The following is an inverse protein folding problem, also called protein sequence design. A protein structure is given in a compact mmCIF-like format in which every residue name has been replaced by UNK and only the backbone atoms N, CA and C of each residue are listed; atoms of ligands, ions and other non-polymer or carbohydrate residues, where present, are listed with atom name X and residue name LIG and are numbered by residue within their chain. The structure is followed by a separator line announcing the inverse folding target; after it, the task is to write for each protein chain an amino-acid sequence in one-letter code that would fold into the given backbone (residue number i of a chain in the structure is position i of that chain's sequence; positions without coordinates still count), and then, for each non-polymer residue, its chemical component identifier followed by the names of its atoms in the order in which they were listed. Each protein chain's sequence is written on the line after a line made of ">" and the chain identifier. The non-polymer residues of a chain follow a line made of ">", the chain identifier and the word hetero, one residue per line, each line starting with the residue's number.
data_IF_841804084165
#
_entry.id   IF_841804084165
#
_cell.length_a   1.000
_cell.length_b   1.000
_cell.length_c   1.000
_cell.angle_alpha   90.00
_cell.angle_beta   90.00
_cell.angle_gamma   90.00
#
_symmetry.space_group_name_H-M   'P 1'
#
loop_
_entity.id
_entity.type
_entity.pdbx_description
1 polymer ?
#
# COMPACT_ATOMS: atom_id res chain seq x y z
N UNK A 1 -19.81 21.14 -14.95
CA UNK A 1 -20.21 19.99 -15.33
C UNK A 1 -19.56 19.40 -16.66
N UNK A 2 -18.55 18.56 -17.29
CA UNK A 2 -18.39 18.36 -18.34
C UNK A 2 -18.30 16.35 -17.96
N UNK A 3 -18.68 15.55 -18.78
CA UNK A 3 -18.88 14.19 -18.51
C UNK A 3 -17.78 13.90 -19.84
N UNK A 4 -16.37 13.78 -19.45
CA UNK A 4 -15.73 12.95 -20.67
C UNK A 4 -15.83 11.73 -20.95
N UNK A 5 -16.40 11.40 -21.37
CA UNK A 5 -16.73 9.78 -22.35
C UNK A 5 -16.01 9.94 -23.25
N UNK A 6 -14.51 9.34 -23.50
CA UNK A 6 -13.69 9.13 -24.39
C UNK A 6 -13.48 7.53 -24.26
N UNK A 7 -13.35 6.62 -24.82
CA UNK A 7 -12.50 5.55 -24.74
C UNK A 7 -10.98 5.32 -23.90
N UNK A 8 -11.56 5.05 -22.79
CA UNK A 8 -10.24 4.28 -21.57
C UNK A 8 -9.05 3.87 -21.87
N UNK A 9 -8.44 5.23 -21.17
CA UNK A 9 -6.88 4.64 -20.19
C UNK A 9 -6.95 5.73 -19.28
N UNK A 10 -6.96 4.85 -18.38
CA UNK A 10 -6.95 5.63 -16.92
C UNK A 10 -5.99 6.46 -16.69
N UNK A 11 -5.59 7.84 -15.84
CA UNK A 11 -4.74 8.40 -15.69
C UNK A 11 -4.22 8.46 -14.36
N UNK A 12 -3.04 8.24 -13.52
CA UNK A 12 -2.45 8.40 -12.30
C UNK A 12 -3.81 9.16 -11.34
N UNK A 13 -3.88 10.15 -11.85
CA UNK A 13 -5.22 10.57 -11.08
C UNK A 13 -6.18 10.27 -10.53
N UNK A 14 -7.32 9.90 -11.79
CA UNK A 14 -8.48 9.03 -12.00
C UNK A 14 -8.30 7.73 -11.26
N UNK A 15 -7.03 6.80 -11.26
CA UNK A 15 -6.92 5.90 -10.68
C UNK A 15 -6.90 6.52 -8.83
N UNK A 16 -5.97 7.11 -8.53
CA UNK A 16 -5.82 7.75 -6.77
C UNK A 16 -7.80 7.99 -7.09
N UNK A 17 -7.68 8.83 -7.52
CA UNK A 17 -9.70 8.96 -7.14
C UNK A 17 -10.32 7.71 -6.98
N UNK A 18 -10.70 7.14 -7.80
CA UNK A 18 -10.90 5.36 -7.62
C UNK A 18 -10.33 4.47 -6.54
N UNK A 19 -8.87 4.74 -6.18
CA UNK A 19 -8.73 4.00 -5.16
C UNK A 19 -8.83 4.80 -3.54
N UNK A 20 -9.02 5.80 -3.71
CA UNK A 20 -9.56 6.87 -2.37
C UNK A 20 -10.67 6.27 -1.88
N UNK A 21 -11.60 6.80 -3.65
CA UNK A 21 -13.45 5.78 -3.14
C UNK A 21 -13.11 4.77 -2.80
N UNK A 22 -12.50 3.95 -2.77
CA UNK A 22 -12.41 2.35 -2.48
C UNK A 22 -12.23 2.45 -1.22
N UNK A 23 -11.13 3.16 -0.99
CA UNK A 23 -10.62 3.20 0.66
C UNK A 23 -11.96 3.87 1.42
N UNK A 24 -12.72 4.94 0.81
CA UNK A 24 -13.68 5.39 1.95
C UNK A 24 -14.88 4.14 2.02
N UNK A 25 -15.31 3.40 0.74
CA UNK A 25 -16.59 2.71 1.31
C UNK A 25 -15.20 1.23 2.06
N UNK A 26 -14.55 1.01 2.02
CA UNK A 26 -13.97 -0.03 2.84
C UNK A 26 -13.18 0.24 4.37
N UNK A 27 -13.48 0.99 4.07
CA UNK A 27 -12.87 1.80 5.60
C UNK A 27 -14.44 2.54 6.54
N UNK A 28 -14.62 3.29 6.09
CA UNK A 28 -15.94 4.44 6.59
C UNK A 28 -17.16 3.17 6.51
N UNK A 29 -17.06 2.49 5.23
CA UNK A 29 -18.22 1.90 5.29
C UNK A 29 -18.33 1.09 6.27
N UNK A 30 -17.44 0.22 6.80
CA UNK A 30 -17.27 -0.39 8.18
C UNK A 30 -17.23 -0.32 9.64
N UNK A 31 -17.47 0.70 9.63
CA UNK A 31 -17.75 1.88 11.22
C UNK A 31 -19.24 1.96 11.40
N UNK A 32 -19.67 1.70 12.34
CA UNK A 32 -18.84 0.78 13.53
C UNK A 32 -19.49 -0.60 13.51
N UNK A 33 -19.97 -1.23 12.77
CA UNK A 33 -20.67 -2.55 12.72
C UNK A 33 -19.63 -3.34 12.81
N UNK A 34 -18.54 -3.24 11.60
CA UNK A 34 -17.30 -4.28 11.02
C UNK A 34 -16.38 -3.52 11.25
N UNK A 35 -15.90 -2.48 12.07
CA UNK A 35 -14.66 -2.57 12.40
C UNK A 35 -13.70 -3.26 13.15
N UNK A 36 -13.32 -4.49 12.12
CA UNK A 36 -12.28 -5.39 12.27
C UNK A 36 -11.19 -5.70 11.35
N UNK A 37 -9.69 -4.89 12.48
CA UNK A 37 -8.58 -4.54 11.10
C UNK A 37 -8.50 -6.03 10.31
N UNK A 38 -8.35 -7.15 10.69
CA UNK A 38 -8.24 -7.80 9.41
C UNK A 38 -9.29 -7.80 8.23
N UNK A 39 -10.44 -7.87 8.46
CA UNK A 39 -11.61 -7.47 8.10
C UNK A 39 -11.19 -6.58 7.00
N UNK A 40 -10.83 -5.68 7.21
CA UNK A 40 -10.63 -4.20 6.44
C UNK A 40 -9.04 -4.15 6.23
N UNK A 41 -8.37 -4.42 6.14
CA UNK A 41 -7.04 -5.26 5.59
C UNK A 41 -7.46 -6.42 3.95
N UNK A 42 -8.17 -7.22 4.43
CA UNK A 42 -8.59 -8.06 3.49
C UNK A 42 -8.95 -7.84 2.02
N UNK A 43 -10.02 -6.69 2.94
CA UNK A 43 -10.89 -5.80 1.55
C UNK A 43 -10.17 -5.11 1.02
N UNK A 44 -9.64 -3.94 1.60
CA UNK A 44 -8.43 -3.58 0.91
C UNK A 44 -7.72 -3.82 -0.18
N UNK A 45 -7.12 -4.94 0.31
CA UNK A 45 -6.47 -5.93 -0.42
C UNK A 45 -6.62 -5.86 -1.89
N UNK A 46 -7.72 -6.69 -1.59
CA UNK A 46 -9.18 -7.19 -2.46
C UNK A 46 -9.29 -5.72 -3.46
N UNK A 47 -9.87 -4.56 -2.81
CA UNK A 47 -9.49 -3.51 -4.17
C UNK A 47 -8.30 -2.99 -4.67
N UNK A 48 -6.96 -2.97 -3.94
CA UNK A 48 -6.29 -3.12 -4.56
C UNK A 48 -5.95 -4.01 -5.61
N UNK A 49 -6.32 -5.23 -5.96
CA UNK A 49 -6.03 -6.21 -7.06
C UNK A 49 -6.93 -5.98 -7.81
N UNK A 50 -8.60 -5.85 -7.65
CA UNK A 50 -9.33 -5.46 -8.69
C UNK A 50 -9.47 -3.74 -9.22
N UNK A 51 -8.90 -2.85 -8.71
CA UNK A 51 -8.13 -1.85 -9.58
C UNK A 51 -6.78 -1.81 -10.17
N UNK A 52 -6.01 -2.91 -10.19
CA UNK A 52 -4.75 -2.56 -10.80
C UNK A 52 -4.18 -4.41 -11.26
N UNK A 53 -5.28 -4.99 -11.13
CA UNK A 53 -4.76 -6.47 -11.70
C UNK A 53 -5.09 -6.30 -13.40
N UNK A 54 -4.18 -6.71 -14.41
CA UNK A 54 -4.38 -6.10 -15.66
C UNK A 54 -4.90 -5.19 -16.20
N UNK A 55 -4.25 -3.84 -15.46
CA UNK A 55 -4.04 -2.51 -15.89
C UNK A 55 -2.91 -1.87 -16.32
N UNK A 56 -3.95 -0.62 -17.71
CA UNK A 56 -2.40 -0.42 -18.01
C UNK A 56 -2.96 1.26 -17.66
N UNK A 57 -2.12 2.18 -17.37
CA UNK A 57 -2.20 3.38 -16.56
C UNK A 57 -1.40 4.74 -16.93
N UNK A 58 -0.98 5.61 -17.28
CA UNK A 58 -0.65 6.89 -17.55
C UNK A 58 -0.11 7.58 -15.94
N UNK A 59 1.30 7.26 -16.25
CA UNK A 59 1.86 8.54 -15.28
C UNK A 59 2.75 9.12 -15.75
N UNK A 60 2.87 10.81 -15.14
CA UNK A 60 4.07 11.92 -16.21
C UNK A 60 5.36 10.86 -16.90
N UNK A 61 5.25 11.33 -18.10
CA UNK A 61 6.64 10.36 -18.84
C UNK A 61 6.42 8.97 -18.97
N UNK A 62 5.48 8.43 -18.05
CA UNK A 62 5.78 6.67 -18.33
C UNK A 62 4.28 6.15 -18.34
N UNK A 63 4.73 4.62 -19.00
CA UNK A 63 3.60 3.78 -18.91
C UNK A 63 3.30 2.85 -17.81
N UNK A 64 2.49 2.77 -17.05
CA UNK A 64 2.68 1.46 -16.40
C UNK A 64 1.46 0.14 -16.74
N UNK A 65 2.38 -1.10 -16.49
CA UNK A 65 1.27 -2.22 -17.21
C UNK A 65 1.51 -2.81 -15.17
N UNK A 66 0.77 -3.30 -14.84
CA UNK A 66 0.42 -4.31 -13.43
C UNK A 66 -0.76 -5.78 -13.50
N UNK A 67 0.00 -6.53 -12.89
CA UNK A 67 -0.32 -7.70 -12.39
C UNK A 67 -0.07 -8.25 -11.31
N UNK A 68 -1.40 -8.63 -10.79
CA UNK A 68 -1.37 -9.16 -9.35
C UNK A 68 -1.63 -10.01 -9.17
N UNK A 69 -0.89 -11.23 -7.82
CA UNK A 69 -1.22 -12.32 -6.98
C UNK A 69 -1.46 -11.69 -5.97
N UNK A 70 -2.32 -12.72 -5.27
CA UNK A 70 -2.59 -12.58 -3.60
C UNK A 70 -2.87 -13.97 -3.17
N UNK A 71 -2.30 -13.73 -1.88
CA UNK A 71 -1.91 -15.49 -1.16
C UNK A 71 -2.32 -14.82 0.30
N UNK A 72 -3.06 -15.94 0.86
CA UNK A 72 -3.44 -16.19 2.69
C UNK A 72 -2.30 -16.97 2.77
N UNK A 73 -1.66 -16.90 3.94
CA UNK A 73 -1.33 -17.67 4.63
C UNK A 73 -2.20 -18.74 4.83
N UNK A 74 -2.40 -20.18 4.82
CA UNK A 74 -2.60 -21.37 4.73
C UNK A 74 -3.29 -21.92 6.55
N UNK A 75 -2.39 -21.27 7.18
CA UNK A 75 -2.55 -21.60 8.73
C UNK A 75 -2.47 -20.57 9.69
N UNK A 76 -3.45 -20.17 10.64
CA UNK A 76 -3.14 -19.04 11.23
C UNK A 76 -2.16 -19.04 12.83
N UNK A 77 -1.44 -17.91 12.77
CA UNK A 77 -0.45 -17.95 12.98
C UNK A 77 -0.75 -16.55 14.10
N UNK A 78 -0.12 -16.82 15.91
CA UNK A 78 -0.34 -16.07 16.47
C UNK A 78 0.14 -14.32 16.41
N UNK A 79 1.19 -14.48 15.78
CA UNK A 79 2.28 -13.18 15.40
C UNK A 79 2.79 -13.14 14.55
N UNK A 80 2.24 -13.03 13.34
CA UNK A 80 2.27 -12.15 11.88
C UNK A 80 3.34 -11.24 12.59
N UNK A 81 4.19 -11.54 11.14
CA UNK A 81 5.65 -10.17 11.41
C UNK A 81 5.36 -9.14 10.94
N UNK A 82 4.08 -8.99 9.85
CA UNK A 82 3.17 -8.36 8.91
C UNK A 82 1.64 -8.75 9.02
N UNK A 83 0.94 -7.56 8.69
CA UNK A 83 -0.61 -7.53 7.92
C UNK A 83 -0.49 -8.42 6.97
N UNK A 84 0.01 -7.58 5.95
CA UNK A 84 0.34 -7.83 5.22
C UNK A 84 2.06 -7.01 4.08
N UNK A 85 2.18 -8.04 3.11
CA UNK A 85 3.79 -8.09 2.59
C UNK A 85 3.43 -8.16 0.95
N UNK A 86 3.94 -7.02 -0.17
CA UNK A 86 3.97 -6.71 -1.24
C UNK A 86 5.24 -7.17 -1.62
N UNK A 87 5.16 -8.44 -2.70
CA UNK A 87 6.60 -8.70 -3.09
C UNK A 87 6.37 -8.29 -4.57
N UNK A 88 7.63 -7.24 -4.96
CA UNK A 88 7.51 -6.34 -5.98
C UNK A 88 8.66 -6.99 -7.09
N UNK A 89 8.04 -6.90 -8.18
CA UNK A 89 8.96 -7.87 -9.67
C UNK A 89 8.76 -6.26 -10.36
N UNK A 90 9.58 -5.63 -10.77
CA UNK A 90 9.59 -3.84 -11.89
C UNK A 90 10.55 -4.21 -12.52
N UNK A 91 9.72 -4.38 -13.85
CA UNK A 91 10.78 -4.49 -15.08
C UNK A 91 10.69 -2.69 -15.49
N UNK A 92 12.33 -2.11 -15.66
CA UNK A 92 12.32 -0.39 -16.49
C UNK A 92 12.12 -0.70 -17.85
N UNK A 93 12.52 0.61 -18.38
CA UNK A 93 12.37 0.69 -20.16
C UNK A 93 13.45 0.09 -20.37
N UNK A 94 14.93 0.10 -19.60
CA UNK A 94 15.99 -0.08 -20.20
C UNK A 94 16.11 -1.74 -20.01
N UNK A 95 14.86 -2.30 -19.41
CA UNK A 95 15.17 -3.95 -19.18
C UNK A 95 15.74 -3.96 -17.88
N UNK A 96 16.20 -3.34 -16.98
CA UNK A 96 16.58 -3.69 -15.87
C UNK A 96 15.63 -4.39 -14.46
N UNK A 97 15.69 -5.27 -14.19
CA UNK A 97 14.49 -6.15 -13.40
C UNK A 97 14.98 -6.04 -11.62
N UNK A 98 14.04 -5.03 -11.06
CA UNK A 98 14.19 -4.69 -9.90
C UNK A 98 12.96 -5.70 -8.56
N UNK A 99 13.83 -6.51 -8.06
CA UNK A 99 13.05 -6.93 -7.19
C UNK A 99 13.10 -6.84 -5.49
N UNK A 100 11.53 -6.34 -4.83
CA UNK A 100 11.74 -5.63 -3.35
C UNK A 100 10.32 -6.17 -3.07
N UNK A 101 10.62 -6.17 -1.23
CA UNK A 101 9.47 -6.35 -0.75
C UNK A 101 9.22 -5.06 -0.13
N UNK A 102 7.43 -4.94 0.36
CA UNK A 102 7.22 -3.98 1.34
C UNK A 102 6.42 -4.67 2.36
N UNK A 103 6.25 -4.26 3.39
CA UNK A 103 5.82 -5.05 4.61
C UNK A 103 5.15 -4.31 5.05
N UNK A 104 4.09 -4.85 6.02
CA UNK A 104 2.72 -3.28 6.02
C UNK A 104 1.90 -3.76 6.89
N UNK A 105 2.47 -3.32 8.63
CA UNK A 105 1.63 -3.32 9.76
C UNK A 105 0.05 -2.12 10.13
N UNK A 106 -1.46 -2.74 9.70
CA UNK A 106 -2.19 -2.50 9.51
C UNK A 106 -2.94 -2.21 10.78
N UNK A 107 -3.29 -0.69 11.49
CA UNK A 107 -3.97 -0.60 12.52
C UNK A 107 -5.47 0.65 12.41
N UNK A 108 -6.65 -0.17 13.51
CA UNK A 108 -7.19 0.57 13.25
C UNK A 108 -8.03 1.26 14.32
N UNK A 109 -8.31 2.76 14.05
CA UNK A 109 -8.05 3.75 14.94
C UNK A 109 -9.40 3.49 16.61
N UNK A 110 -9.08 3.44 17.22
CA UNK A 110 -10.09 2.99 18.42
C UNK A 110 -11.52 3.75 18.02
N UNK A 111 -12.66 3.30 18.44
CA UNK A 111 -13.95 3.91 18.27
C UNK A 111 -14.48 5.14 19.24
N UNK A 112 -14.13 6.52 18.86
CA UNK A 112 -14.58 7.49 18.93
C UNK A 112 -13.36 8.24 19.96
N UNK A 113 -11.83 7.49 19.77
CA UNK A 113 -11.11 7.83 20.29
C UNK A 113 -10.04 8.41 19.37
N UNK A 114 -9.41 9.13 19.83
CA UNK A 114 -8.02 9.44 19.15
C UNK A 114 -6.44 8.54 18.94
N UNK A 115 -6.67 7.30 19.48
CA UNK A 115 -5.82 6.15 20.35
C UNK A 115 -5.88 5.31 18.77
N UNK A 116 -4.83 4.35 18.70
CA UNK A 116 -4.50 3.30 18.06
C UNK A 116 -4.16 1.95 18.93
N UNK A 117 -4.90 1.50 19.78
CA UNK A 117 -4.61 0.74 21.05
C UNK A 117 -3.69 -0.52 20.23
N UNK A 118 -4.58 -1.01 19.55
CA UNK A 118 -3.83 -2.13 18.83
C UNK A 118 -2.64 -1.99 18.42
N UNK A 119 -1.98 -0.86 18.11
CA UNK A 119 -0.42 -0.56 18.17
C UNK A 119 0.45 -1.40 19.14
N UNK A 120 1.19 -2.09 18.97
CA UNK A 120 2.16 -2.50 19.46
C UNK A 120 3.46 -2.19 19.40
N UNK A 121 4.31 -1.67 20.17
CA UNK A 121 5.39 -1.20 19.75
C UNK A 121 6.67 -2.26 19.33
N UNK A 122 6.56 -3.52 20.49
CA UNK A 122 7.32 -4.39 20.30
C UNK A 122 7.49 -5.27 18.71
N UNK A 123 5.51 -5.35 18.07
CA UNK A 123 5.55 -5.83 17.09
C UNK A 123 6.41 -4.73 16.09
N UNK A 124 5.98 -3.84 16.33
CA UNK A 124 6.60 -2.69 15.08
C UNK A 124 7.91 -3.09 15.12
N UNK A 125 8.61 -3.17 16.16
CA UNK A 125 10.03 -2.88 16.17
C UNK A 125 10.27 -4.54 15.39
N UNK A 126 9.89 -5.56 15.65
CA UNK A 126 10.25 -6.59 14.62
C UNK A 126 10.19 -6.73 13.50
N UNK A 127 8.91 -6.39 13.22
CA UNK A 127 8.81 -5.64 11.65
C UNK A 127 10.07 -5.04 10.82
N UNK A 128 9.97 -3.41 11.95
CA UNK A 128 11.50 -3.23 11.52
C UNK A 128 12.57 -3.89 11.42
N UNK A 129 13.29 -4.93 11.90
CA UNK A 129 14.18 -5.21 12.41
C UNK A 129 14.34 -6.26 11.04
N UNK A 130 13.05 -6.63 10.05
CA UNK A 130 13.41 -7.95 9.37
C UNK A 130 13.24 -6.76 7.85
N UNK A 131 12.43 -5.74 8.00
CA UNK A 131 12.30 -4.64 6.60
C UNK A 131 12.47 -3.51 7.80
N UNK A 132 13.41 -3.04 6.93
CA UNK A 132 13.77 -1.58 7.84
C UNK A 132 13.09 -0.38 7.06
N UNK A 133 12.23 -1.03 6.21
CA UNK A 133 11.75 -0.17 5.06
C UNK A 133 10.01 -0.09 5.29
N UNK A 134 9.77 -1.07 6.42
CA UNK A 134 7.83 -1.48 6.90
C UNK A 134 7.34 0.00 6.95
N UNK A 135 6.21 -0.39 6.53
CA UNK A 135 5.21 0.45 7.21
C UNK A 135 4.45 0.51 7.58
N UNK A 136 3.69 1.56 8.72
CA UNK A 136 2.34 1.39 9.59
C UNK A 136 1.39 2.07 8.83
N UNK A 137 0.15 1.30 8.25
CA UNK A 137 -1.14 1.45 7.91
C UNK A 137 -1.74 2.00 8.92
N UNK A 138 -2.46 3.30 9.14
CA UNK A 138 -3.51 3.21 9.60
C UNK A 138 -4.85 3.96 9.18
N UNK A 139 -5.85 2.70 9.77
CA UNK A 139 -7.21 3.03 9.29
C UNK A 139 -8.22 3.78 9.91
N UNK A 140 -8.78 5.20 9.74
CA UNK A 140 -9.36 5.75 10.06
C UNK A 140 -10.70 6.09 9.59
N UNK A 141 -11.68 5.73 10.63
CA UNK A 141 -13.46 6.36 9.85
C UNK A 141 -13.67 8.10 9.66
N UNK A 142 -13.05 8.69 10.80
CA UNK A 142 -12.73 10.25 10.13
C UNK A 142 -11.71 9.97 8.96
N UNK A 143 -12.36 11.29 8.39
CA UNK A 143 -11.63 11.93 7.19
C UNK A 143 -10.30 12.75 7.87
N UNK A 144 -8.96 12.05 7.30
CA UNK A 144 -7.45 12.05 7.94
C UNK A 144 -7.02 13.25 6.70
N UNK A 145 -6.95 14.56 7.23
CA UNK A 145 -6.39 15.52 7.21
C UNK A 145 -4.79 15.84 7.36
N UNK A 146 -4.25 16.70 6.90
CA UNK A 146 -3.53 17.30 7.61
C UNK A 146 -1.42 16.04 7.87
N UNK A 147 -1.98 15.47 6.49
CA UNK A 147 -1.01 14.08 5.92
C UNK A 147 0.49 15.03 5.48
N UNK A 148 1.57 14.57 5.62
CA UNK A 148 2.67 15.34 5.03
C UNK A 148 2.73 14.90 3.23
N UNK A 149 2.20 16.02 2.65
CA UNK A 149 1.30 16.54 1.78
C UNK A 149 2.58 16.00 0.27
N UNK A 150 3.19 15.18 0.05
CA UNK A 150 3.89 15.63 -2.01
C UNK A 150 3.41 16.50 -2.50
N UNK A 151 3.68 17.52 -2.80
CA UNK A 151 3.26 18.00 -3.99
C UNK A 151 2.75 17.13 -5.29
N UNK A 152 2.35 16.76 -6.27
CA UNK A 152 1.67 16.09 -7.07
C UNK A 152 2.04 16.29 -8.66
N UNK A 153 3.13 15.93 -9.16
CA UNK A 153 3.64 16.52 -10.42
C UNK A 153 2.78 17.14 -11.02
N UNK A 154 1.59 17.11 -10.92
CA UNK A 154 0.68 17.81 -11.77
C UNK A 154 0.89 19.75 -11.29
N UNK A 155 1.46 19.68 -10.63
CA UNK A 155 2.22 21.16 -9.86
C UNK A 155 2.96 21.50 -10.52
N UNK A 156 4.39 20.69 -11.09
CA UNK A 156 5.14 21.81 -11.51
C UNK A 156 5.42 20.85 -13.29
N UNK A 157 4.56 21.26 -13.63
CA UNK A 157 5.02 21.52 -16.02
C UNK A 157 4.24 23.16 -15.77
N UNK A 158 5.08 24.48 -15.96
CA UNK A 158 5.15 25.13 -16.44
C UNK A 158 3.59 26.23 -16.54
N UNK A 159 3.01 25.63 -15.40
CA UNK A 159 1.91 26.54 -15.76
C UNK A 159 1.37 26.60 -13.89
N UNK A 160 1.94 27.28 -13.21
CA UNK A 160 0.95 28.11 -11.94
C UNK A 160 -0.15 27.80 -12.56
N UNK A 161 -1.19 26.44 -11.71
CA UNK A 161 -2.72 27.09 -11.73
C UNK A 161 -2.98 27.91 -10.70
N UNK A 162 -3.73 29.23 -11.58
CA UNK A 162 -4.43 30.23 -10.64
C UNK A 162 -5.74 29.91 -10.19
N UNK A 163 -5.43 28.93 -9.65
CA UNK A 163 -6.79 27.87 -8.90
C UNK A 163 -5.93 26.97 -7.67
N UNK A 164 -5.92 27.06 -6.74
CA UNK A 164 -5.84 26.49 -5.59
C UNK A 164 -6.59 25.76 -5.22
N UNK A 165 -7.83 25.10 -6.36
CA UNK A 165 -8.32 24.35 -6.17
C UNK A 165 -8.89 22.83 -5.42
N UNK A 166 -9.02 22.09 -4.63
CA UNK A 166 -9.68 21.53 -4.26
C UNK A 166 -8.92 20.17 -4.35
N UNK A 167 -7.30 20.15 -4.59
CA UNK A 167 -6.98 17.94 -4.13
C UNK A 167 -6.36 18.14 -2.97
N UNK A 168 -7.11 18.31 -1.89
CA UNK A 168 -6.47 17.39 -0.64
C UNK A 168 -7.33 16.44 -0.59
N UNK A 169 -7.03 15.52 -1.11
CA UNK A 169 -8.07 14.04 -0.91
C UNK A 169 -7.27 13.99 0.76
N UNK A 170 -8.38 14.02 1.52
CA UNK A 170 -8.50 13.52 3.09
C UNK A 170 -8.14 11.74 2.20
N UNK A 171 -8.07 10.73 3.35
CA UNK A 171 -7.96 9.36 3.32
C UNK A 171 -8.58 8.78 4.41
N UNK A 172 -9.12 8.02 4.09
CA UNK A 172 -9.17 6.77 5.36
C UNK A 172 -7.86 5.74 5.52
N UNK A 173 -7.19 6.14 4.95
CA UNK A 173 -5.94 4.81 4.90
C UNK A 173 -4.57 5.46 4.95
N UNK A 174 -4.18 6.04 6.16
CA UNK A 174 -2.49 6.63 6.17
C UNK A 174 -1.82 6.22 6.56
N UNK A 175 -0.79 5.82 5.60
CA UNK A 175 1.22 5.09 5.73
C UNK A 175 1.96 5.83 6.50
N UNK A 176 2.92 5.38 7.76
CA UNK A 176 4.01 6.44 8.33
C UNK A 176 5.01 5.06 7.92
N UNK A 177 6.54 5.33 7.89
CA UNK A 177 7.78 4.61 7.65
C UNK A 177 7.56 4.18 9.04
N UNK A 178 7.64 2.64 9.69
CA UNK A 178 7.63 2.20 10.75
C UNK A 178 8.84 3.03 11.90
N UNK A 179 10.12 3.11 11.00
CA UNK A 179 11.41 4.01 11.46
C UNK A 179 10.84 5.71 11.99
N UNK A 180 9.74 6.28 11.71
CA UNK A 180 9.37 7.25 11.87
C UNK A 180 7.85 6.68 12.95
N UNK A 181 7.96 6.37 12.86
CA UNK A 181 5.98 5.57 13.89
C UNK A 181 7.14 5.29 14.90
N UNK A 182 8.44 4.55 15.00
CA UNK A 182 8.86 4.14 16.52
C UNK A 182 9.86 5.20 17.15
N UNK A 183 10.04 6.05 16.42
CA UNK A 183 11.14 7.37 16.51
C UNK A 183 9.60 8.69 17.52
N UNK A 184 8.96 8.90 16.56
CA UNK A 184 7.73 9.67 17.58
C UNK A 184 7.12 9.20 18.66
N UNK A 185 7.12 7.46 18.65
CA UNK A 185 6.85 6.96 20.06
C UNK A 185 5.38 7.02 20.39
N UNK A 186 4.25 7.94 19.16
CA UNK A 186 3.20 7.71 19.52
C UNK A 186 2.35 6.70 19.09
N UNK A 187 0.96 6.92 19.70
CA UNK A 187 -0.21 5.72 19.28
C UNK A 187 -1.43 6.39 18.94
N UNK A 188 -1.18 7.77 18.47
CA UNK A 188 -2.45 8.34 18.53
C UNK A 188 -2.57 8.75 16.67
N UNK A 189 -3.69 9.68 16.81
CA UNK A 189 -3.91 10.54 15.38
C UNK A 189 -2.85 11.54 15.03
N UNK A 190 -1.90 11.50 16.53
CA UNK A 190 -0.69 13.06 15.96
C UNK A 190 0.42 12.30 14.56
N UNK A 191 0.28 11.14 14.80
CA UNK A 191 0.96 9.99 13.76
C UNK A 191 0.66 10.81 12.14
N UNK A 192 -0.14 11.03 12.00
CA UNK A 192 -0.62 11.85 10.70
C UNK A 192 -0.06 12.22 9.86
N UNK A 193 0.78 13.40 10.88
CA UNK A 193 1.87 14.55 10.60
C UNK A 193 2.72 14.28 9.83
N UNK A 194 2.71 12.83 10.33
CA UNK A 194 4.75 12.16 9.10
C UNK A 194 4.03 11.33 8.01
N UNK A 195 2.11 10.77 7.99
CA UNK A 195 1.84 9.55 6.76
C UNK A 195 1.62 10.53 5.30
N UNK A 196 1.73 9.43 4.60
CA UNK A 196 1.33 9.71 3.48
C UNK A 196 -0.42 8.88 3.10
N UNK A 197 -1.36 9.53 1.94
CA UNK A 197 -2.32 8.09 2.17
C UNK A 197 -1.54 7.24 1.06
N UNK A 198 -2.34 6.42 1.46
CA UNK A 198 -1.80 4.48 0.68
C UNK A 198 -2.25 4.42 -0.55
N UNK A 199 -2.89 5.04 -1.05
CA UNK A 199 -2.89 5.47 -2.66
C UNK A 199 -1.92 6.89 -3.33
N UNK A 200 -1.48 7.19 -2.50
CA UNK A 200 0.11 7.93 -2.96
C UNK A 200 1.14 6.87 -2.47
N UNK A 201 1.17 6.19 -1.73
CA UNK A 201 2.48 5.59 -1.63
C UNK A 201 2.25 4.17 -2.21
N UNK A 202 1.48 4.07 -2.45
CA UNK A 202 1.32 2.55 -3.57
C UNK A 202 1.64 3.04 -5.52
N UNK A 203 0.85 4.19 -5.78
CA UNK A 203 1.09 4.68 -7.03
C UNK A 203 2.12 5.36 -7.44
N UNK A 204 2.73 5.80 -6.52
CA UNK A 204 3.87 7.03 -6.49
C UNK A 204 5.25 6.71 -5.79
N UNK A 205 5.09 5.87 -5.08
CA UNK A 205 6.35 4.95 -4.44
C UNK A 205 6.89 3.87 -4.60
N UNK A 206 5.83 2.97 -4.17
CA UNK A 206 5.64 1.66 -4.23
C UNK A 206 6.31 0.93 -5.90
N UNK A 207 5.17 0.96 -6.37
CA UNK A 207 5.45 0.99 -8.09
C UNK A 207 6.36 1.62 -9.04
N UNK A 208 7.78 2.67 -8.22
CA UNK A 208 8.83 3.22 -8.50
C UNK A 208 9.66 2.48 -8.39
N UNK A 209 9.81 1.36 -7.53
CA UNK A 209 10.84 0.34 -6.42
C UNK A 209 10.87 1.17 -4.89
N UNK A 210 10.13 2.94 -4.77
CA UNK A 210 10.83 3.48 -3.64
C UNK A 210 10.09 2.53 -2.30
N UNK A 211 10.47 3.02 -1.01
CA UNK A 211 10.39 2.28 -0.28
C UNK A 211 9.89 0.98 0.13
N UNK A 212 10.75 0.11 -0.87
CA UNK A 212 10.79 -1.07 -0.69
C UNK A 212 12.28 -2.07 0.06
N UNK A 213 11.90 -2.98 0.53
CA UNK A 213 13.24 -3.90 1.26
C UNK A 213 13.63 -4.71 0.06
N UNK A 214 15.44 -4.57 -0.22
CA UNK A 214 15.67 -5.11 -1.17
C UNK A 214 16.76 -6.41 -0.59
N UNK A 215 16.57 -6.45 0.53
CA UNK A 215 18.25 -7.62 1.01
C UNK A 215 17.31 -8.97 1.39
N UNK A 216 17.94 -10.01 0.98
CA UNK A 216 17.86 -11.40 1.47
C UNK A 216 16.56 -11.14 2.54
N UNK A 217 17.09 -10.85 4.16
CA UNK A 217 16.02 -11.52 4.67
C UNK A 217 14.83 -11.00 4.35
N UNK A 218 14.37 -9.58 4.43
CA UNK A 218 13.05 -9.43 3.85
C UNK A 218 12.52 -10.25 2.27
N UNK A 219 12.96 -10.29 1.65
CA UNK A 219 12.91 -11.50 0.43
C UNK A 219 12.33 -12.46 0.91
N UNK A 220 13.40 -13.44 1.58
CA UNK A 220 12.61 -14.35 2.00
C UNK A 220 11.76 -14.75 3.05
N UNK A 221 11.75 -13.88 3.81
CA UNK A 221 10.68 -13.52 5.21
C UNK A 221 9.39 -13.39 3.78
N UNK A 222 9.41 -12.96 2.71
CA UNK A 222 8.33 -12.12 2.09
C UNK A 222 7.75 -13.27 1.29
N UNK A 223 8.44 -14.38 0.71
CA UNK A 223 8.28 -15.32 0.25
C UNK A 223 7.98 -16.46 0.76
N UNK A 224 7.91 -16.60 1.79
CA UNK A 224 7.85 -17.21 3.14
C UNK A 224 8.89 -18.35 2.73
N UNK A 225 10.06 -18.51 2.80
CA UNK A 225 11.09 -19.12 2.45
C UNK A 225 12.34 -19.13 4.14
N UNK A 226 11.60 -18.42 5.29
CA UNK A 226 12.40 -17.85 5.89
C UNK A 226 11.39 -18.23 7.36
N UNK A 227 10.71 -18.85 7.74
CA UNK A 227 9.98 -18.85 9.14
C UNK A 227 10.02 -18.52 10.43
N UNK A 228 11.66 -18.63 10.81
CA UNK A 228 12.16 -18.18 11.99
C UNK A 228 12.10 -16.74 12.09
N UNK A 229 11.64 -16.08 11.16
CA UNK A 229 11.25 -14.59 11.36
C UNK A 229 10.22 -13.79 10.94
N UNK A 230 9.01 -15.09 11.24
CA UNK A 230 7.73 -14.85 11.19
C UNK A 230 7.26 -14.35 9.72
N UNK A 231 6.22 -14.40 9.75
CA UNK A 231 5.75 -14.55 7.64
C UNK A 231 4.26 -13.42 7.73
N UNK A 232 4.15 -13.13 7.07
CA UNK A 232 3.21 -12.04 6.80
C UNK A 232 1.64 -12.63 6.42
N UNK A 233 0.31 -12.35 6.72
CA UNK A 233 -0.84 -12.91 6.91
C UNK A 233 -1.15 -12.87 5.42
N UNK A 234 -1.22 -12.24 5.14
CA UNK A 234 -1.13 -11.65 3.26
C UNK A 234 0.02 -11.53 2.59
N UNK A 235 0.05 -11.98 1.71
CA UNK A 235 1.05 -11.71 0.46
C UNK A 235 0.51 -11.37 -0.59
N UNK A 236 0.81 -10.22 -1.18
CA UNK A 236 0.60 -10.19 -2.58
C UNK A 236 1.58 -9.60 -3.42
N UNK A 237 1.64 -10.46 -4.71
CA UNK A 237 2.71 -10.38 -5.69
C UNK A 237 2.50 -9.04 -6.30
N UNK A 238 3.67 -8.53 -7.14
CA UNK A 238 2.73 -7.55 -7.76
C UNK A 238 3.53 -7.31 -8.56
N UNK A 239 3.51 -7.52 -10.48
CA UNK A 239 4.50 -7.09 -11.20
C UNK A 239 4.22 -6.03 -12.06
N UNK A 240 5.19 -5.28 -12.03
CA UNK A 240 4.61 -3.99 -12.68
C UNK A 240 5.84 -3.62 -14.08
N UNK A 241 5.94 -3.35 -14.92
CA UNK A 241 6.37 -2.56 -16.32
C UNK A 241 6.40 -1.72 -16.70
N UNK A 242 7.30 -0.52 -17.32
CA UNK A 242 7.40 0.64 -17.22
C UNK A 242 7.39 0.52 -18.76
N UNK A 243 7.31 1.34 -19.40
CA UNK A 243 8.04 2.03 -20.65
C UNK A 243 7.09 0.80 -22.09
N UNK A 244 5.73 0.06 -21.59
CA UNK A 244 4.88 -0.93 -22.72
C UNK A 244 5.10 -2.40 -22.16
N UNK A 245 6.54 -2.97 -21.96
CA UNK A 245 7.05 -4.40 -21.82
C UNK A 245 5.81 -4.51 -20.93
N UNK A 246 5.67 -6.32 -21.19
CA UNK A 246 5.04 -7.30 -19.95
C UNK A 246 5.42 -7.19 -18.51
N UNK A 247 4.43 -7.11 -17.54
CA UNK A 247 4.72 -7.99 -16.13
C UNK A 247 5.28 -9.10 -16.38
N UNK A 248 5.94 -9.36 -15.63
CA UNK A 248 6.55 -10.74 -15.34
C UNK A 248 5.52 -11.85 -14.81
N UNK A 249 5.27 -12.86 -14.97
CA UNK A 249 3.97 -14.25 -14.86
C UNK A 249 3.92 -14.51 -13.06
N UNK A 250 5.59 -15.13 -12.94
CA UNK A 250 5.44 -16.01 -11.86
C UNK A 250 6.53 -15.33 -10.72
N UNK A 251 6.05 -15.97 -9.81
CA UNK A 251 6.56 -15.16 -8.69
C UNK A 251 6.95 -16.61 -7.89
N UNK A 252 8.24 -16.74 -6.98
CA UNK A 252 8.82 -17.51 -6.37
C UNK A 252 8.03 -17.61 -4.82
N UNK A 253 6.85 -18.01 -4.73
CA UNK A 253 6.27 -17.75 -3.58
C UNK A 253 6.41 -19.94 -2.83
N UNK A 254 6.58 -19.73 -1.52
CA UNK A 254 6.33 -20.74 -0.87
C UNK A 254 4.65 -21.29 -1.13
N UNK A 255 4.10 -22.06 -2.10
CA UNK A 255 3.09 -22.44 -1.84
C UNK A 255 2.57 -23.99 -0.89
N UNK A 256 3.20 -24.15 -0.30
CA UNK A 256 3.05 -24.92 0.82
C UNK A 256 2.46 -24.06 2.62
N UNK A 257 2.87 -22.70 2.36
CA UNK A 257 2.48 -21.91 3.11
C UNK A 257 1.18 -21.06 2.57
N UNK A 258 1.35 -20.73 1.72
CA UNK A 258 0.53 -19.46 1.28
C UNK A 258 -0.42 -20.38 -0.01
N UNK A 259 -1.64 -19.85 0.15
CA UNK A 259 -2.98 -20.75 -0.63
C UNK A 259 -2.98 -19.39 -1.19
N UNK A 260 -3.56 -19.17 -2.68
CA UNK A 260 -3.99 -18.31 -3.62
C UNK A 260 -5.31 -18.23 -3.02
N UNK A 261 -5.78 -17.05 -3.38
CA UNK A 261 -6.96 -16.22 -2.94
C UNK A 261 -7.66 -15.48 -4.32
N UNK A 262 -9.16 -16.19 -4.77
CA UNK A 262 -9.40 -15.44 -5.79
C UNK A 262 -9.87 -14.05 -5.63
#
# INVERSE_FOLDING_TARGET
>A
MNMFTGSGKASARSLLVSFENRLFHQVKGNYPMNWDEDFITRSVLNQMKSLFHRKRFRLPGNLLRTRWQQYRLAQDIDTPVADFALLFSILYHDGFLLEGAAFVMARAKDPDKNTFSGLRKDHLKKMHSVAPSSQLLLYDYDAVTGMAFPSVPDAIRGAYPHTWDNWVPYSHAAVIPSSTALALGSKTTALYKASLPLSYQLCFRWFFGLDLDFGNPAMDVARGKREDRGLAKYLVCVSVSHGGGEPVEEFSVNRDLYTETV
#
